data_IF_752391066051
#
_entry.id   IF_752391066051
#
_cell.length_a   1.000
_cell.length_b   1.000
_cell.length_c   1.000
_cell.angle_alpha   90.00
_cell.angle_beta   90.00
_cell.angle_gamma   90.00
#
_symmetry.space_group_name_H-M   'P 1'
#
loop_
_entity.id
_entity.type
_entity.pdbx_description
1 polymer ?
#
# COMPACT_ATOMS: atom_id res chain seq x y z
N UNK A 1 -9.13 30.70 -5.63
CA UNK A 1 -10.28 29.69 -5.03
C UNK A 1 -9.75 28.23 -4.10
N UNK A 2 -9.30 29.07 -3.21
CA UNK A 2 -9.10 28.18 -2.12
C UNK A 2 -10.05 27.08 -1.95
N UNK A 3 -10.20 25.70 -2.32
CA UNK A 3 -11.43 24.42 -2.38
C UNK A 3 -10.99 23.97 -0.66
N UNK A 4 -12.49 24.60 0.26
CA UNK A 4 -11.92 24.00 1.24
C UNK A 4 -12.05 21.99 1.26
N UNK A 5 -10.73 22.02 1.74
CA UNK A 5 -10.31 20.91 1.44
C UNK A 5 -9.88 19.81 3.43
N UNK A 6 -10.95 20.44 4.24
CA UNK A 6 -10.16 19.98 5.36
C UNK A 6 -10.97 18.93 5.45
N UNK A 7 -11.44 18.58 5.22
CA UNK A 7 -12.10 17.11 5.24
C UNK A 7 -12.27 16.31 4.13
N UNK A 8 -11.84 14.81 3.84
CA UNK A 8 -12.34 14.13 2.53
C UNK A 8 -13.45 13.98 2.12
N UNK A 9 -13.78 14.06 1.26
CA UNK A 9 -15.38 14.12 0.59
C UNK A 9 -15.14 12.70 0.19
N UNK A 10 -15.36 11.38 1.04
CA UNK A 10 -15.58 10.08 0.98
C UNK A 10 -16.61 10.00 -0.46
N UNK A 11 -18.02 10.53 -0.25
CA UNK A 11 -19.10 10.20 -1.50
C UNK A 11 -18.42 10.43 -3.10
N UNK A 12 -17.76 11.59 -3.15
CA UNK A 12 -16.86 11.90 -4.29
C UNK A 12 -16.21 11.15 -4.81
N UNK A 13 -15.06 10.32 -3.91
CA UNK A 13 -14.25 9.73 -3.78
C UNK A 13 -14.49 7.96 -4.55
N UNK A 14 -15.63 7.92 -3.45
CA UNK A 14 -16.21 6.44 -3.99
C UNK A 14 -16.65 6.55 -5.43
N UNK A 15 -17.57 7.68 -5.80
CA UNK A 15 -18.36 7.70 -7.17
C UNK A 15 -17.19 7.79 -7.97
N UNK A 16 -15.76 8.31 -7.86
CA UNK A 16 -14.42 8.54 -8.78
C UNK A 16 -14.03 7.00 -9.14
N UNK A 17 -13.98 6.62 -8.10
CA UNK A 17 -13.31 5.37 -7.14
C UNK A 17 -14.12 4.03 -6.86
N UNK A 18 -15.38 3.86 -7.47
CA UNK A 18 -16.46 2.66 -7.12
C UNK A 18 -15.80 1.39 -6.89
N UNK A 19 -14.63 0.98 -7.61
CA UNK A 19 -13.99 -0.57 -7.96
C UNK A 19 -13.31 -0.48 -6.53
N UNK A 20 -13.19 0.52 -5.50
CA UNK A 20 -12.95 0.08 -4.67
C UNK A 20 -13.56 -0.85 -3.07
N UNK A 21 -14.65 -0.91 -4.03
CA UNK A 21 -16.07 -1.46 -2.72
C UNK A 21 -16.44 -2.50 -3.34
N UNK A 22 -16.00 -2.44 -4.79
CA UNK A 22 -16.54 -3.98 -5.42
C UNK A 22 -16.35 -5.36 -4.61
N UNK A 23 -17.02 -6.17 -4.58
CA UNK A 23 -16.44 -7.62 -4.49
C UNK A 23 -15.60 -8.08 -5.18
N UNK A 24 -15.35 -9.23 -5.05
CA UNK A 24 -14.75 -10.89 -5.67
C UNK A 24 -13.47 -10.25 -6.83
N UNK A 25 -12.47 -9.39 -6.54
CA UNK A 25 -11.51 -8.43 -7.05
C UNK A 25 -10.34 -9.42 -7.08
N UNK A 26 -9.69 -9.45 -8.09
CA UNK A 26 -7.93 -10.10 -8.08
C UNK A 26 -7.08 -8.94 -7.60
N UNK A 27 -6.25 -9.09 -6.59
CA UNK A 27 -5.29 -8.27 -6.19
C UNK A 27 -3.99 -8.37 -5.93
N UNK A 28 -3.14 -7.53 -6.29
CA UNK A 28 -1.59 -7.57 -6.15
C UNK A 28 -0.79 -6.71 -5.00
N UNK A 29 -0.29 -7.08 -4.22
CA UNK A 29 0.36 -6.42 -2.92
C UNK A 29 1.78 -6.08 -2.80
N UNK A 30 1.76 -5.36 -2.09
CA UNK A 30 3.51 -4.55 -1.80
C UNK A 30 3.45 -5.61 -0.82
N UNK A 31 4.82 -6.55 -0.75
CA UNK A 31 5.02 -7.51 0.05
C UNK A 31 5.66 -7.42 1.66
N UNK A 32 4.87 -5.96 2.13
CA UNK A 32 4.78 -5.76 3.22
C UNK A 32 4.00 -6.05 4.50
N UNK A 33 4.44 -5.16 5.71
CA UNK A 33 3.03 -5.45 6.80
C UNK A 33 1.79 -4.34 6.31
N UNK A 34 2.07 -3.50 5.22
CA UNK A 34 1.02 -2.30 5.14
C UNK A 34 0.41 -3.13 3.61
N UNK A 35 0.79 -3.71 3.01
CA UNK A 35 0.38 -4.77 1.90
C UNK A 35 -0.52 -5.70 2.01
N UNK A 36 0.27 -6.39 3.07
CA UNK A 36 -0.30 -7.78 3.59
C UNK A 36 -1.49 -7.73 4.67
N UNK A 37 -1.58 -6.42 5.43
CA UNK A 37 -2.82 -5.83 6.37
C UNK A 37 -4.21 -5.11 5.22
N UNK A 38 -3.68 -4.77 4.03
CA UNK A 38 -4.35 -4.40 3.41
C UNK A 38 -5.01 -5.51 2.15
N UNK A 39 -4.44 -6.39 2.47
CA UNK A 39 -4.79 -7.91 1.48
C UNK A 39 -5.88 -8.60 2.63
N UNK A 40 -5.33 -8.73 3.81
CA UNK A 40 -6.20 -9.16 4.81
C UNK A 40 -7.70 -8.65 4.98
N UNK A 41 -7.64 -6.97 5.10
CA UNK A 41 -8.73 -6.83 5.02
C UNK A 41 -9.82 -6.45 3.85
N UNK A 42 -9.47 -6.34 2.96
CA UNK A 42 -10.57 -6.37 1.41
C UNK A 42 -10.51 -8.14 1.33
N UNK A 43 -9.69 -9.12 1.42
CA UNK A 43 -10.42 -10.17 1.43
C UNK A 43 -11.23 -10.65 2.75
N UNK A 44 -11.48 -9.91 3.85
CA UNK A 44 -12.39 -10.30 4.73
C UNK A 44 -13.64 -9.72 4.33
N UNK A 45 -13.51 -8.41 3.76
CA UNK A 45 -14.68 -7.91 3.56
C UNK A 45 -15.19 -8.07 2.25
N UNK A 46 -14.01 -7.68 1.80
CA UNK A 46 -14.84 -7.38 0.08
C UNK A 46 -14.58 -9.24 -0.75
N UNK A 47 -13.96 -10.16 -0.53
CA UNK A 47 -13.92 -11.30 -0.84
C UNK A 47 -13.12 -10.95 -2.01
N UNK A 48 -11.74 -10.48 -1.61
CA UNK A 48 -10.79 -10.03 -2.70
C UNK A 48 -9.77 -11.36 -2.93
N UNK A 49 -9.05 -11.36 -3.93
CA UNK A 49 -8.22 -12.76 -3.87
C UNK A 49 -6.89 -12.13 -4.07
N UNK A 50 -6.09 -12.20 -3.24
CA UNK A 50 -4.75 -12.14 -3.12
C UNK A 50 -4.09 -12.85 -4.62
N UNK A 51 -3.65 -12.47 -5.89
CA UNK A 51 -3.18 -13.15 -6.91
C UNK A 51 -1.26 -12.83 -7.17
N UNK A 52 -0.61 -12.10 -6.39
CA UNK A 52 -0.10 -11.98 -6.92
C UNK A 52 0.85 -10.45 -5.59
N UNK A 53 2.10 -10.06 -5.85
CA UNK A 53 2.89 -9.10 -5.09
C UNK A 53 4.39 -8.55 -5.95
N UNK A 54 4.41 -7.11 -5.51
CA UNK A 54 5.04 -6.47 -6.32
C UNK A 54 5.52 -5.44 -5.32
N UNK A 55 7.44 -5.70 -5.89
CA UNK A 55 8.06 -4.79 -4.84
C UNK A 55 9.02 -3.65 -5.20
N UNK A 56 8.31 -3.63 -6.43
CA UNK A 56 9.31 -2.59 -7.72
C UNK A 56 10.46 -2.89 -8.57
N UNK A 57 10.52 -4.14 -8.17
CA UNK A 57 11.94 -4.40 -8.98
C UNK A 57 10.87 -5.89 -9.32
N UNK A 58 10.42 -7.01 -9.09
CA UNK A 58 10.04 -7.85 -9.22
C UNK A 58 8.22 -8.28 -9.40
N UNK A 59 7.81 -8.33 -10.01
CA UNK A 59 6.15 -8.53 -10.04
C UNK A 59 6.09 -10.48 -10.33
N UNK A 60 5.29 -10.99 -9.36
CA UNK A 60 4.78 -12.32 -9.37
C UNK A 60 3.57 -12.00 -9.61
N UNK A 61 2.64 -12.92 -10.04
CA UNK A 61 1.21 -12.89 -10.55
C UNK A 61 1.31 -14.59 -10.67
N UNK A 62 -0.11 -15.03 -10.18
CA UNK A 62 -0.83 -16.29 -11.00
C UNK A 62 -1.03 -16.26 -12.55
N UNK A 63 -0.55 -17.20 -13.12
CA UNK A 63 -0.46 -17.31 -14.22
C UNK A 63 -1.66 -16.92 -14.92
N UNK A 64 -2.47 -17.98 -14.31
CA UNK A 64 -3.69 -17.80 -15.02
C UNK A 64 -4.65 -16.55 -14.86
N UNK A 65 -4.42 -15.36 -14.59
CA UNK A 65 -4.89 -14.04 -14.05
C UNK A 65 -4.07 -13.09 -14.87
N UNK A 66 -5.20 -11.94 -16.03
CA UNK A 66 -4.78 -11.23 -16.60
C UNK A 66 -4.51 -10.00 -15.45
N UNK A 67 -2.82 -9.21 -15.96
CA UNK A 67 -2.96 -7.97 -15.10
C UNK A 67 -3.69 -6.85 -14.74
N UNK A 68 -4.15 -6.50 -16.38
CA UNK A 68 -5.39 -5.54 -16.28
C UNK A 68 -6.86 -5.88 -15.43
N UNK A 69 -7.20 -7.09 -15.07
CA UNK A 69 -7.96 -7.42 -13.89
C UNK A 69 -7.57 -6.85 -12.71
N UNK A 70 -6.23 -6.94 -12.30
CA UNK A 70 -6.02 -6.63 -11.06
C UNK A 70 -6.08 -5.88 -10.41
N UNK A 71 -6.28 -5.21 -9.65
CA UNK A 71 -6.10 -4.18 -8.43
C UNK A 71 -4.81 -4.05 -7.71
N UNK A 72 -4.07 -2.89 -7.80
CA UNK A 72 -2.83 -2.73 -7.04
C UNK A 72 -2.82 -2.27 -5.84
N UNK A 73 -2.53 -2.74 -4.48
CA UNK A 73 -2.84 -2.17 -3.44
C UNK A 73 -1.05 -1.78 -2.36
N UNK A 74 -1.12 -0.52 -1.94
CA UNK A 74 0.15 -0.21 -1.22
C UNK A 74 1.08 0.10 -2.24
N UNK A 75 0.64 0.72 -3.46
CA UNK A 75 1.48 1.13 -4.61
C UNK A 75 0.69 1.95 -5.75
N UNK A 76 2.15 2.87 -6.43
CA UNK A 76 0.66 3.08 -7.33
C UNK A 76 1.43 2.97 -8.70
N UNK A 77 0.59 2.36 -9.84
CA UNK A 77 0.65 1.86 -10.85
C UNK A 77 0.59 3.57 -12.03
N UNK A 78 1.45 3.83 -12.89
CA UNK A 78 1.51 4.86 -13.63
C UNK A 78 0.89 4.44 -14.63
N UNK A 79 -0.30 3.67 -14.81
CA UNK A 79 -0.86 3.33 -16.64
C UNK A 79 -2.46 3.69 -16.40
N UNK A 80 -3.52 4.14 -17.32
CA UNK A 80 -4.52 4.99 -17.30
C UNK A 80 -5.63 4.04 -16.87
N UNK A 81 -5.62 2.85 -17.50
CA UNK A 81 -6.41 1.51 -17.46
C UNK A 81 -5.66 0.41 -15.98
N UNK A 82 -4.93 0.59 -15.37
CA UNK A 82 -4.10 -0.16 -14.02
C UNK A 82 -5.49 0.49 -12.74
N UNK A 83 -5.95 -0.09 -11.54
CA UNK A 83 -6.70 0.31 -11.08
C UNK A 83 -5.35 0.47 -9.74
N UNK A 84 -5.38 1.42 -8.86
CA UNK A 84 -4.05 1.16 -7.75
C UNK A 84 -4.82 1.97 -6.99
N UNK A 85 -4.16 1.69 -5.23
CA UNK A 85 -4.18 2.62 -4.44
C UNK A 85 -2.82 2.75 -4.02
N UNK A 86 -2.29 4.12 -3.24
CA UNK A 86 -0.81 4.11 -2.89
C UNK A 86 -0.76 5.16 -1.90
N UNK A 87 0.79 5.44 -1.23
CA UNK A 87 0.48 6.72 -0.58
C UNK A 87 1.66 7.55 -0.59
N UNK A 88 2.58 7.14 -1.62
CA UNK A 88 4.12 7.96 -2.15
C UNK A 88 4.11 9.14 -3.01
N UNK A 89 4.69 10.14 -2.40
CA UNK A 89 4.63 11.33 -3.46
C UNK A 89 4.95 10.87 -4.79
N UNK A 90 4.14 11.04 -5.74
CA UNK A 90 4.42 10.71 -7.42
C UNK A 90 4.25 11.83 -7.99
N UNK A 91 3.98 12.86 -7.59
CA UNK A 91 4.03 14.49 -8.33
C UNK A 91 5.13 14.92 -8.02
N UNK A 92 6.47 15.30 -8.72
CA UNK A 92 7.29 16.31 -7.93
C UNK A 92 6.74 17.91 -7.76
N UNK A 93 6.46 18.17 -8.97
CA UNK A 93 5.92 19.76 -8.92
C UNK A 93 5.15 19.86 -9.95
N UNK A 94 3.84 20.68 -9.89
CA UNK A 94 2.85 21.24 -10.35
C UNK A 94 2.92 22.31 -11.85
N UNK A 95 4.82 22.26 -11.84
CA UNK A 95 5.22 22.35 -12.79
C UNK A 95 5.39 21.99 -13.80
N UNK A 96 5.75 20.72 -13.55
CA UNK A 96 6.09 19.47 -14.30
C UNK A 96 4.47 18.37 -14.79
N UNK A 97 3.69 19.52 -14.61
CA UNK A 97 2.45 18.19 -14.77
C UNK A 97 2.38 18.50 -16.45
N UNK A 98 2.78 17.27 -16.96
CA UNK A 98 2.13 16.99 -18.58
C UNK A 98 1.04 16.78 -19.05
N UNK A 99 0.37 16.49 -20.20
CA UNK A 99 -0.71 16.38 -20.83
C UNK A 99 -0.67 14.83 -20.52
N UNK A 100 -0.40 14.17 -19.78
CA UNK A 100 0.03 12.72 -19.37
C UNK A 100 -0.06 12.21 -18.09
N UNK A 101 -0.50 13.51 -17.18
CA UNK A 101 -0.81 13.50 -16.28
C UNK A 101 -2.16 12.61 -15.80
N UNK A 102 -2.74 11.42 -16.75
CA UNK A 102 -3.91 11.35 -16.82
C UNK A 102 -3.72 9.11 -16.19
N UNK A 103 -2.34 9.07 -16.29
CA UNK A 103 -1.99 7.63 -15.95
C UNK A 103 -2.07 7.70 -14.64
N UNK A 104 -2.79 8.68 -13.79
CA UNK A 104 -3.08 8.34 -12.61
C UNK A 104 -4.91 8.29 -12.18
N UNK A 105 -5.10 8.51 -12.87
CA UNK A 105 -6.94 8.59 -13.18
C UNK A 105 -7.44 7.56 -12.37
N UNK A 106 -6.74 6.23 -12.56
CA UNK A 106 -7.82 5.33 -11.57
C UNK A 106 -6.69 5.28 -10.62
N UNK A 107 -6.01 5.59 -9.96
CA UNK A 107 -5.01 5.59 -8.53
C UNK A 107 -5.41 6.80 -7.34
N UNK A 108 -5.97 5.76 -6.69
CA UNK A 108 -6.20 6.54 -5.16
C UNK A 108 -5.19 6.95 -4.45
N UNK A 109 -5.02 8.14 -4.54
CA UNK A 109 -4.08 8.43 -4.01
C UNK A 109 -3.90 9.80 -3.24
N UNK A 110 -3.46 9.30 -1.96
CA UNK A 110 -4.07 10.32 -0.37
C UNK A 110 -3.31 11.90 -1.01
N UNK A 111 -2.13 12.16 -1.19
CA UNK A 111 -1.05 13.11 -1.62
C UNK A 111 -1.64 14.04 -2.53
N UNK A 112 -2.13 13.36 -3.33
CA UNK A 112 -2.97 14.17 -4.75
C UNK A 112 -3.99 14.63 -4.74
N UNK A 113 -4.78 13.66 -3.94
CA UNK A 113 -6.26 13.65 -3.54
C UNK A 113 -6.74 15.66 -2.80
N UNK A 114 -4.89 15.34 -1.82
CA UNK A 114 -5.42 17.06 -1.27
C UNK A 114 -4.18 18.21 -1.87
N UNK A 115 -3.61 17.72 -2.83
CA UNK A 115 -3.07 18.64 -4.12
C UNK A 115 -1.82 18.64 -3.57
N UNK A 116 -1.20 17.93 -2.87
CA UNK A 116 0.37 17.57 -2.81
C UNK A 116 1.47 17.30 -3.11
N UNK A 117 2.62 17.77 -3.61
CA UNK A 117 3.47 17.35 -4.39
C UNK A 117 4.58 17.58 -3.57
N UNK A 118 5.92 17.06 -3.99
CA UNK A 118 7.24 16.97 -3.84
C UNK A 118 7.97 17.83 -3.27
N UNK A 119 8.51 19.15 -4.32
CA UNK A 119 8.65 20.20 -4.34
C UNK A 119 8.75 21.06 -3.39
N UNK A 120 7.13 21.26 -2.64
CA UNK A 120 6.67 21.98 -1.47
C UNK A 120 6.03 21.16 -0.54
N UNK A 121 5.79 20.25 -0.70
CA UNK A 121 4.76 19.52 0.28
C UNK A 121 5.52 18.68 1.21
N UNK A 122 6.51 17.75 0.57
CA UNK A 122 7.08 16.99 1.13
C UNK A 122 7.41 16.61 2.16
N UNK A 123 7.68 17.31 3.59
CA UNK A 123 7.37 17.37 4.65
C UNK A 123 5.58 17.15 5.38
N UNK A 124 4.90 17.25 4.29
CA UNK A 124 3.23 17.02 5.08
C UNK A 124 2.61 16.18 4.02
N UNK A 125 3.73 15.53 3.15
CA UNK A 125 3.00 13.53 2.25
C UNK A 125 2.31 12.78 3.86
N UNK A 126 1.59 12.18 2.97
CA UNK A 126 0.51 11.07 4.11
C UNK A 126 1.58 10.08 4.60
N UNK A 127 1.28 10.46 6.32
CA UNK A 127 2.42 9.99 7.18
C UNK A 127 1.37 8.59 7.62
N UNK A 128 0.57 8.06 7.63
CA UNK A 128 0.17 6.72 7.56
C UNK A 128 0.28 5.20 6.67
N UNK A 129 0.07 4.65 7.02
CA UNK A 129 -0.35 3.08 6.40
C UNK A 129 -1.08 3.12 5.27
N UNK A 130 -1.35 2.96 4.28
CA UNK A 130 -1.86 2.39 2.63
C UNK A 130 -3.60 1.90 3.40
N UNK A 131 -3.45 1.13 4.45
CA UNK A 131 -4.53 0.06 5.45
C UNK A 131 -5.46 1.16 6.17
N UNK A 132 -4.76 2.32 6.35
CA UNK A 132 -6.06 3.82 7.27
C UNK A 132 -6.44 4.28 6.01
N UNK A 133 -5.90 4.57 5.34
CA UNK A 133 -7.27 4.98 3.72
C UNK A 133 -7.98 3.92 3.21
N UNK A 134 -7.66 2.45 3.44
CA UNK A 134 -8.81 1.69 3.44
C UNK A 134 -9.85 1.62 3.90
N UNK A 135 -9.62 1.27 5.35
CA UNK A 135 -10.25 1.50 6.40
C UNK A 135 -10.92 2.64 6.44
N UNK A 136 -10.73 3.76 6.38
CA UNK A 136 -11.95 5.30 6.22
C UNK A 136 -12.17 5.08 5.20
N UNK A 137 -11.97 4.50 3.94
CA UNK A 137 -12.69 4.27 2.61
C UNK A 137 -13.88 3.45 2.29
N UNK A 138 -13.95 2.20 3.35
CA UNK A 138 -14.85 1.21 3.38
C UNK A 138 -15.69 1.53 4.38
N UNK A 139 -15.22 2.16 6.16
CA UNK A 139 -16.12 3.07 6.98
C UNK A 139 -17.20 3.65 6.57
N UNK A 140 -17.04 4.60 5.42
CA UNK A 140 -17.98 5.57 4.95
C UNK A 140 -18.91 4.54 4.31
N UNK A 141 -19.14 3.01 4.15
CA UNK A 141 -19.43 2.64 3.06
C UNK A 141 -20.65 1.43 4.03
N UNK A 142 -19.83 0.50 4.90
CA UNK A 142 -20.25 -0.25 5.96
C UNK A 142 -19.41 -0.23 7.08
N UNK A 143 -19.90 -0.17 8.89
CA UNK A 143 -19.25 0.41 9.64
C UNK A 143 -18.23 -0.90 10.16
N UNK A 144 -17.01 -0.57 9.91
CA UNK A 144 -15.86 -1.07 10.34
C UNK A 144 -15.59 -1.43 11.93
N UNK A 145 -15.58 -2.75 12.33
CA UNK A 145 -15.34 -2.79 13.90
C UNK A 145 -13.30 -2.69 13.34
N UNK A 146 -13.13 -2.49 14.68
CA UNK A 146 -11.66 -2.48 14.72
C UNK A 146 -11.45 -3.14 16.30
N UNK A 147 -10.61 -3.66 16.40
CA UNK A 147 -10.50 -4.39 17.78
C UNK A 147 -9.61 -3.81 18.54
N UNK A 148 -9.30 -4.11 19.74
CA UNK A 148 -8.05 -3.52 20.52
C UNK A 148 -7.01 -4.09 20.43
N UNK A 149 -7.27 -5.19 20.09
CA UNK A 149 -5.71 -5.96 20.32
C UNK A 149 -5.12 -5.72 18.62
N UNK A 150 -5.99 -4.53 17.70
CA UNK A 150 -5.89 -4.50 16.49
C UNK A 150 -4.55 -3.71 16.39
N UNK A 151 -5.03 -2.57 17.22
CA UNK A 151 -4.12 -1.14 17.46
C UNK A 151 -2.79 -1.51 17.29
N UNK A 152 -2.51 -2.09 17.63
CA UNK A 152 -0.90 -2.21 17.86
C UNK A 152 -0.05 -2.62 16.58
N UNK A 153 -0.63 -3.65 15.82
CA UNK A 153 -0.46 -3.98 14.01
C UNK A 153 -0.43 -3.14 13.06
N UNK A 154 -1.78 -2.09 13.62
CA UNK A 154 -2.12 -0.81 12.54
C UNK A 154 -1.40 0.01 12.53
N UNK A 155 -0.39 0.66 13.93
CA UNK A 155 0.31 1.62 14.26
C UNK A 155 2.02 1.10 13.94
N UNK A 156 1.97 -0.20 14.01
CA UNK A 156 3.23 -0.93 13.60
C UNK A 156 3.57 -0.76 12.25
N UNK A 157 2.56 -1.10 11.56
CA UNK A 157 3.03 -0.95 9.91
C UNK A 157 3.03 0.31 9.34
N UNK A 158 4.10 0.07 8.06
CA UNK A 158 4.49 1.56 7.42
C UNK A 158 5.47 2.41 8.71
N UNK A 159 5.71 2.11 10.05
CA UNK A 159 6.26 2.63 11.01
C UNK A 159 5.01 3.86 11.38
N UNK A 160 3.82 3.43 11.49
CA UNK A 160 3.02 5.14 11.68
C UNK A 160 3.06 5.23 13.14
N UNK A 161 3.54 4.53 13.91
CA UNK A 161 3.90 4.20 15.12
C UNK A 161 5.13 6.02 15.62
N UNK A 162 5.81 6.00 14.90
CA UNK A 162 6.98 6.38 14.51
C UNK A 162 6.42 8.20 14.18
N UNK A 163 5.67 7.63 12.69
CA UNK A 163 5.44 8.69 12.47
C UNK A 163 4.55 9.98 13.48
N UNK A 164 4.13 9.30 14.33
CA UNK A 164 2.90 10.34 15.09
C UNK A 164 3.66 10.90 16.41
N UNK A 165 4.83 10.24 16.47
CA UNK A 165 5.95 10.92 17.36
C UNK A 165 6.88 12.40 16.61
N UNK A 166 7.04 11.35 15.24
CA UNK A 166 8.46 12.25 14.55
C UNK A 166 7.29 13.96 13.95
N UNK A 167 6.39 13.35 14.06
CA UNK A 167 5.55 14.73 12.56
C UNK A 167 3.53 15.00 13.54
N UNK A 168 4.05 15.24 14.31
CA UNK A 168 2.35 15.26 15.47
C UNK A 168 1.25 15.93 14.59
N UNK A 169 2.34 17.39 14.27
CA UNK A 169 0.72 18.52 13.72
C UNK A 169 0.82 17.91 12.45
N UNK A 170 1.41 17.13 11.49
CA UNK A 170 1.14 16.54 10.06
C UNK A 170 0.22 15.46 10.31
N UNK A 171 0.88 14.43 11.35
CA UNK A 171 -1.05 13.42 11.49
C UNK A 171 -1.58 13.57 11.90
N UNK A 172 -2.03 14.67 12.47
CA UNK A 172 -3.09 15.42 13.14
C UNK A 172 -4.11 16.33 11.64
N UNK A 173 -3.14 16.67 11.41
CA UNK A 173 -3.67 17.82 9.87
C UNK A 173 -4.02 16.36 9.00
N UNK A 174 -3.43 15.35 8.94
CA UNK A 174 -4.11 14.34 7.75
C UNK A 174 -5.47 13.32 8.77
N UNK A 175 -4.97 13.05 10.19
CA UNK A 175 -6.43 12.29 10.93
C UNK A 175 -7.76 13.11 10.77
N UNK A 176 -7.17 14.75 10.88
CA UNK A 176 -8.41 15.83 10.58
C UNK A 176 -9.56 15.33 9.00
N UNK A 177 -8.58 15.13 8.23
CA UNK A 177 -8.43 15.52 6.46
C UNK A 177 -10.00 14.12 6.43
N UNK A 178 -9.14 13.07 7.01
CA UNK A 178 -9.88 11.03 6.84
C UNK A 178 -10.66 11.43 7.68
N UNK A 179 -11.48 12.67 8.40
CA UNK A 179 -12.61 12.33 9.58
C UNK A 179 -12.20 11.54 10.89
N UNK A 180 -11.15 11.27 11.21
CA UNK A 180 -11.00 10.47 12.36
C UNK A 180 -11.31 11.06 13.76
N UNK A 181 -11.51 12.19 13.70
CA UNK A 181 -12.12 13.42 14.83
C UNK A 181 -13.30 13.00 15.25
N UNK A 182 -14.39 12.11 14.02
CA UNK A 182 -15.74 11.87 14.52
C UNK A 182 -15.20 10.53 15.31
N UNK A 183 -15.92 10.66 15.90
CA UNK A 183 -16.17 8.97 17.46
C UNK A 183 -16.53 8.11 16.31
N UNK A 184 -17.63 8.13 15.70
CA UNK A 184 -18.29 7.21 14.88
C UNK A 184 -17.36 6.64 13.85
N UNK A 185 -16.12 7.30 13.75
CA UNK A 185 -15.40 6.41 12.70
C UNK A 185 -14.20 5.42 13.27
N UNK A 186 -13.96 4.83 11.97
CA UNK A 186 -13.01 3.50 12.15
C UNK A 186 -11.82 4.15 12.58
N UNK A 187 -11.14 5.19 11.85
CA UNK A 187 -10.16 5.74 12.27
C UNK A 187 -10.31 6.27 13.71
N UNK A 188 -10.62 6.43 14.10
CA UNK A 188 -11.04 7.32 15.61
C UNK A 188 -10.79 6.01 16.53
N UNK A 189 -10.86 4.91 16.78
CA UNK A 189 -11.02 4.14 17.56
C UNK A 189 -9.11 3.28 17.29
N UNK A 190 -8.45 3.86 16.34
CA UNK A 190 -7.00 3.40 16.21
C UNK A 190 -6.63 4.64 16.46
N UNK A 191 -6.82 5.77 16.41
CA UNK A 191 -5.85 7.18 16.87
C UNK A 191 -6.03 7.84 18.02
N UNK A 192 -7.40 7.94 18.33
CA UNK A 192 -7.98 8.24 19.85
C UNK A 192 -8.05 7.42 20.45
N UNK A 193 -8.07 6.13 20.47
CA UNK A 193 -8.58 5.30 21.90
C UNK A 193 -7.59 5.51 22.49
N UNK A 194 -8.48 5.32 24.12
CA UNK A 194 -8.45 5.68 25.62
C UNK A 194 -7.96 4.05 25.93
N UNK A 195 -7.13 3.09 25.08
CA UNK A 195 -6.95 1.78 25.47
C UNK A 195 -5.28 1.61 25.51
N UNK A 196 -4.94 2.91 24.26
CA UNK A 196 -3.12 2.20 24.48
C UNK A 196 -3.22 3.67 25.24
N UNK A 197 -2.31 3.85 26.32
CA UNK A 197 -1.10 4.72 26.90
C UNK A 197 -0.03 4.53 26.35
N UNK A 198 0.90 5.33 26.28
CA UNK A 198 2.35 5.36 25.99
C UNK A 198 2.85 4.16 26.02
N UNK A 199 3.04 3.80 27.23
CA UNK A 199 3.40 2.51 28.02
C UNK A 199 2.35 1.28 27.75
N UNK A 200 1.75 0.97 27.37
CA UNK A 200 0.77 0.17 26.75
C UNK A 200 0.88 -0.47 25.55
N UNK A 201 1.42 0.71 24.45
CA UNK A 201 1.82 0.57 23.27
C UNK A 201 3.20 0.13 23.37
N UNK A 202 4.10 0.56 24.25
CA UNK A 202 5.54 0.17 24.00
C UNK A 202 5.23 -1.32 24.09
N UNK A 203 4.86 -1.93 25.27
CA UNK A 203 4.54 -2.91 25.66
C UNK A 203 4.33 -3.83 24.86
N UNK A 204 2.96 -3.83 23.92
CA UNK A 204 2.93 -4.19 22.90
C UNK A 204 3.43 -4.14 21.69
N UNK A 205 4.27 -3.19 21.64
CA UNK A 205 5.45 -3.00 20.46
C UNK A 205 6.05 -3.89 20.79
N UNK A 206 6.79 -3.86 21.79
CA UNK A 206 7.80 -4.98 22.57
C UNK A 206 7.27 -6.19 22.28
N UNK A 207 6.17 -6.94 22.34
CA UNK A 207 5.64 -8.08 22.13
C UNK A 207 5.88 -8.83 20.95
N UNK A 208 4.68 -7.53 19.93
CA UNK A 208 5.23 -7.18 18.41
C UNK A 208 6.28 -7.69 17.86
N UNK A 209 7.46 -6.76 18.49
CA UNK A 209 8.88 -6.85 17.85
C UNK A 209 9.69 -8.48 18.21
N UNK A 210 8.99 -9.24 19.11
CA UNK A 210 9.38 -10.31 20.21
C UNK A 210 8.93 -11.51 18.87
N UNK A 211 7.91 -11.45 18.10
CA UNK A 211 7.21 -12.22 17.23
C UNK A 211 7.55 -12.49 16.01
N UNK A 212 7.97 -11.05 15.48
CA UNK A 212 8.55 -11.01 14.08
C UNK A 212 9.91 -11.05 14.20
N UNK A 213 10.66 -11.01 15.02
CA UNK A 213 11.86 -11.47 15.30
C UNK A 213 12.34 -12.80 15.47
N UNK A 214 11.23 -13.84 15.53
CA UNK A 214 11.36 -15.18 15.36
C UNK A 214 11.61 -15.77 13.76
N UNK A 215 12.46 -16.81 13.85
CA UNK A 215 12.69 -17.41 12.77
C UNK A 215 11.73 -17.75 11.97
N UNK A 216 10.41 -18.34 12.63
CA UNK A 216 9.07 -18.57 12.12
C UNK A 216 8.66 -17.87 11.29
N UNK A 217 8.21 -16.22 11.68
CA UNK A 217 7.78 -15.24 11.22
C UNK A 217 8.70 -14.44 10.31
N UNK A 218 7.73 -13.24 9.53
CA UNK A 218 8.50 -12.56 8.21
C UNK A 218 6.89 -11.26 8.36
N UNK A 219 7.36 -10.16 8.57
CA UNK A 219 6.91 -8.82 8.40
C UNK A 219 6.96 -8.32 7.01
N UNK A 220 7.14 -9.38 6.05
CA UNK A 220 7.76 -8.87 5.17
C UNK A 220 7.73 -10.16 3.59
N UNK A 221 7.71 -10.15 2.65
CA UNK A 221 7.50 -11.65 2.23
C UNK A 221 8.76 -11.06 0.93
N UNK A 222 9.40 -11.80 1.07
CA UNK A 222 11.19 -11.75 0.08
C UNK A 222 10.91 -12.49 -1.12
N UNK A 223 10.64 -11.46 -2.39
CA UNK A 223 10.48 -11.82 -3.43
C UNK A 223 11.68 -11.59 -4.51
N UNK A 224 12.27 -10.24 -4.30
CA UNK A 224 13.77 -10.52 -4.59
C UNK A 224 14.68 -9.44 -3.63
N UNK A 225 16.40 -9.66 -4.03
CA UNK A 225 17.56 -8.93 -3.44
C UNK A 225 17.31 -7.80 -3.50
N UNK A 226 18.33 -7.52 -2.64
CA UNK A 226 18.35 -5.28 -3.14
C UNK A 226 18.99 -5.31 -4.42
N UNK A 227 19.29 -5.91 -5.34
CA UNK A 227 20.36 -5.90 -6.58
C UNK A 227 18.89 -6.23 -7.32
N UNK A 228 17.47 -6.76 -7.06
CA UNK A 228 16.78 -7.44 -7.88
C UNK A 228 16.50 -8.48 -8.47
N UNK A 229 17.35 -9.59 -7.54
CA UNK A 229 17.19 -10.87 -8.14
C UNK A 229 16.27 -11.64 -7.87
N UNK A 230 15.70 -12.55 -7.87
CA UNK A 230 14.71 -13.73 -7.66
C UNK A 230 15.20 -13.58 -6.55
N UNK A 231 14.38 -14.01 -5.40
CA UNK A 231 14.57 -14.76 -3.81
C UNK A 231 12.98 -15.15 -3.40
N UNK A 232 13.43 -16.12 -2.77
CA UNK A 232 12.46 -16.58 -1.86
C UNK A 232 11.07 -17.61 -2.89
N UNK A 233 11.67 -17.57 -3.77
CA UNK A 233 11.07 -18.48 -4.76
C UNK A 233 11.60 -20.00 -5.26
N UNK A 234 10.93 -20.83 -5.58
CA UNK A 234 11.21 -22.18 -6.18
C UNK A 234 10.93 -22.04 -7.69
N UNK A 235 11.47 -22.55 -8.58
CA UNK A 235 10.90 -22.64 -10.17
C UNK A 235 11.13 -24.25 -9.98
N UNK A 236 9.26 -24.48 -10.53
CA UNK A 236 8.69 -25.40 -10.86
C UNK A 236 8.64 -25.80 -12.14
N UNK A 237 9.57 -26.61 -12.78
CA UNK A 237 9.33 -26.66 -14.69
C UNK A 237 9.27 -24.71 -15.06
N UNK A 238 7.74 -24.81 -15.73
CA UNK A 238 7.50 -24.09 -16.46
C UNK A 238 7.06 -22.41 -15.39
N UNK A 239 6.74 -22.58 -14.37
CA UNK A 239 5.93 -21.81 -13.51
C UNK A 239 7.21 -21.36 -12.08
N UNK A 240 6.61 -20.28 -11.09
CA UNK A 240 7.18 -20.53 -9.92
C UNK A 240 6.50 -20.39 -8.60
N UNK A 241 6.91 -20.78 -7.64
CA UNK A 241 5.85 -20.91 -6.14
C UNK A 241 7.24 -20.45 -5.37
N UNK A 242 6.57 -19.93 -4.22
CA UNK A 242 7.37 -19.43 -2.98
C UNK A 242 7.60 -20.75 -2.26
N UNK A 243 8.66 -20.71 -1.91
CA UNK A 243 9.83 -21.82 -0.80
C UNK A 243 8.90 -21.84 0.10
N UNK A 244 9.13 -23.42 0.59
CA UNK A 244 8.17 -23.63 1.90
C UNK A 244 8.34 -22.47 2.87
N UNK A 245 9.64 -22.36 3.44
CA UNK A 245 10.19 -21.02 4.47
C UNK A 245 9.61 -19.95 4.20
N UNK A 246 9.38 -19.31 2.95
CA UNK A 246 9.43 -17.87 3.00
C UNK A 246 7.64 -18.30 3.49
N UNK A 247 6.60 -19.16 2.17
CA UNK A 247 5.60 -19.30 2.65
C UNK A 247 5.28 -19.30 3.84
N UNK A 248 5.86 -20.19 4.71
CA UNK A 248 5.69 -20.67 6.07
C UNK A 248 5.69 -19.45 6.90
N UNK A 249 6.77 -18.63 7.09
CA UNK A 249 6.66 -17.24 7.73
C UNK A 249 5.48 -16.35 7.18
N UNK A 250 5.32 -16.19 6.24
CA UNK A 250 4.33 -15.56 5.97
C UNK A 250 2.90 -15.54 6.48
N UNK A 251 2.56 -17.09 5.91
CA UNK A 251 1.53 -17.70 6.64
C UNK A 251 1.27 -17.32 8.15
N UNK A 252 2.71 -17.47 9.29
CA UNK A 252 2.20 -17.50 10.51
C UNK A 252 1.93 -15.89 10.61
N UNK A 253 2.68 -15.16 9.69
CA UNK A 253 2.09 -13.36 10.23
C UNK A 253 0.73 -13.34 9.96
N UNK A 254 0.39 -14.08 8.72
CA UNK A 254 -1.23 -13.32 8.50
C UNK A 254 -1.65 -14.25 9.62
N UNK A 255 -1.61 -15.68 10.22
CA UNK A 255 -2.30 -15.74 11.16
C UNK A 255 -2.40 -14.88 11.92
N UNK A 256 -1.39 -14.87 12.64
CA UNK A 256 -0.78 -13.44 13.80
C UNK A 256 -1.77 -12.20 13.38
N UNK A 257 -1.80 -11.18 12.44
CA UNK A 257 -2.72 -10.54 12.01
C UNK A 257 -4.30 -10.84 12.02
N UNK A 258 -4.51 -12.05 11.59
CA UNK A 258 -5.55 -12.02 11.53
C UNK A 258 -6.33 -12.25 13.09
N UNK A 259 -5.39 -12.94 14.05
CA UNK A 259 -5.65 -13.13 15.39
C UNK A 259 -5.79 -11.97 16.07
N UNK A 260 -5.37 -10.70 16.02
CA UNK A 260 -5.45 -9.59 16.26
C UNK A 260 -6.44 -8.31 15.80
N UNK A 261 -6.65 -8.42 14.52
CA UNK A 261 -7.67 -7.87 13.88
C UNK A 261 -8.84 -8.68 13.89
N UNK A 262 -9.38 -9.36 13.96
CA UNK A 262 -10.48 -10.50 13.83
C UNK A 262 -11.01 -10.38 12.06
N UNK A 263 -9.99 -9.50 11.46
CA UNK A 263 -10.15 -10.20 9.60
C UNK A 263 -9.90 -11.69 9.57
N UNK A 264 -10.60 -12.15 8.94
CA UNK A 264 -10.43 -13.69 8.58
C UNK A 264 -9.03 -14.01 7.93
N UNK A 265 -8.22 -14.47 7.81
CA UNK A 265 -7.17 -15.23 7.19
C UNK A 265 -7.78 -16.40 6.14
N UNK A 266 -8.31 -16.37 5.14
CA UNK A 266 -8.88 -17.26 4.04
C UNK A 266 -7.74 -18.12 3.14
N UNK A 267 -6.93 -18.95 3.41
CA UNK A 267 -6.13 -19.50 2.54
C UNK A 267 -6.20 -19.50 1.34
N UNK A 268 -7.30 -20.18 1.07
CA UNK A 268 -7.48 -20.67 -0.32
C UNK A 268 -7.71 -18.69 -1.16
N UNK A 269 -7.89 -17.52 -0.74
CA UNK A 269 -7.95 -16.65 -1.47
C UNK A 269 -6.39 -16.23 -1.80
N UNK A 270 -5.38 -16.56 -0.96
CA UNK A 270 -4.16 -16.20 -1.20
C UNK A 270 -3.29 -17.07 -2.52
N UNK A 271 -2.58 -16.93 -3.31
CA UNK A 271 -1.90 -17.62 -4.27
C UNK A 271 -0.48 -17.63 -3.79
N UNK A 272 -0.14 -18.96 -4.04
CA UNK A 272 1.01 -18.95 -3.28
C UNK A 272 2.09 -19.96 -4.02
N UNK A 273 1.63 -20.34 -5.61
CA UNK A 273 2.30 -20.94 -6.95
C UNK A 273 1.35 -20.73 -8.11
N UNK A 274 2.57 -21.31 -9.26
CA UNK A 274 1.62 -20.91 -10.65
C UNK A 274 1.92 -19.82 -10.58
N UNK A 275 3.07 -19.47 -10.42
CA UNK A 275 3.04 -17.70 -10.71
C UNK A 275 4.08 -17.72 -12.20
N UNK A 276 3.46 -16.36 -12.72
CA UNK A 276 4.36 -16.00 -13.98
C UNK A 276 5.28 -14.93 -12.65
N UNK A 277 6.80 -14.46 -13.15
CA UNK A 277 7.79 -13.83 -12.28
C UNK A 277 8.26 -12.52 -13.83
N UNK A 278 8.29 -11.35 -13.39
CA UNK A 278 8.74 -10.15 -14.38
C UNK A 278 9.36 -9.45 -13.39
N UNK A 279 10.57 -9.51 -14.06
CA UNK A 279 12.04 -8.33 -13.56
C UNK A 279 11.78 -7.17 -14.24
N UNK A 280 11.88 -5.86 -13.33
CA UNK A 280 11.61 -4.82 -14.27
C UNK A 280 12.80 -4.20 -13.52
N UNK A 281 13.49 -2.58 -14.43
CA UNK A 281 14.58 -2.16 -13.90
C UNK A 281 13.99 -0.57 -12.62
N UNK A 282 14.39 -0.88 -11.73
CA UNK A 282 14.50 0.05 -10.61
C UNK A 282 15.62 1.27 -10.90
N UNK A 283 15.38 2.30 -10.84
CA UNK A 283 16.34 3.48 -10.74
C UNK A 283 15.91 4.06 -10.47
N UNK A 284 17.06 5.46 -9.75
CA UNK A 284 16.89 6.24 -8.48
C UNK A 284 17.91 7.80 -9.48
N UNK A 285 17.17 8.88 -8.76
CA UNK A 285 17.52 10.08 -9.74
C UNK A 285 17.34 11.16 -8.51
N UNK A 286 18.01 12.40 -8.53
CA UNK A 286 17.74 13.50 -7.86
C UNK A 286 16.13 14.29 -7.83
N UNK A 287 15.77 14.71 -7.18
CA UNK A 287 14.51 15.54 -7.20
C UNK A 287 14.54 16.95 -7.81
N UNK A 288 14.06 16.76 -8.96
CA UNK A 288 14.30 17.79 -9.82
C UNK A 288 13.44 18.57 -10.85
N UNK A 289 12.54 19.14 -11.66
CA UNK A 289 11.65 19.61 -12.43
C UNK A 289 12.12 18.58 -13.49
N UNK A 290 12.99 19.26 -13.89
CA UNK A 290 13.43 18.76 -15.74
C UNK A 290 14.00 17.44 -15.43
N UNK A 291 14.44 16.73 -14.01
CA UNK A 291 14.78 15.27 -14.20
C UNK A 291 13.52 14.65 -14.45
N UNK A 292 12.48 15.13 -13.25
CA UNK A 292 11.21 14.66 -12.98
C UNK A 292 10.28 14.52 -14.93
N UNK A 293 10.66 15.46 -15.49
CA UNK A 293 10.04 15.48 -16.62
C UNK A 293 10.51 14.34 -17.77
N UNK A 294 11.75 14.00 -17.70
CA UNK A 294 12.78 13.17 -17.83
C UNK A 294 12.13 11.78 -17.46
N UNK A 295 11.93 11.52 -16.38
CA UNK A 295 11.60 10.06 -15.61
C UNK A 295 9.81 9.96 -16.95
N UNK A 296 9.67 11.21 -16.37
CA UNK A 296 7.56 10.68 -17.17
C UNK A 296 7.88 10.56 -18.58
N UNK A 297 9.02 11.00 -19.47
CA UNK A 297 9.27 10.50 -20.86
C UNK A 297 9.47 9.50 -21.15
N UNK A 298 10.20 8.55 -20.08
CA UNK A 298 10.27 6.89 -19.95
C UNK A 298 9.00 5.98 -19.35
N UNK A 299 8.08 6.34 -19.36
CA UNK A 299 6.99 5.71 -19.00
C UNK A 299 7.01 5.18 -17.95
N UNK A 300 7.38 5.40 -16.72
CA UNK A 300 7.65 4.62 -15.59
C UNK A 300 6.35 3.39 -15.31
N UNK A 301 6.51 2.51 -14.78
CA UNK A 301 5.55 1.55 -14.41
C UNK A 301 4.89 2.18 -13.19
N UNK A 302 6.18 2.57 -12.39
CA UNK A 302 5.85 2.96 -10.84
C UNK A 302 6.80 4.01 -10.12
N UNK A 303 6.77 4.71 -9.34
CA UNK A 303 7.91 6.43 -8.99
C UNK A 303 7.17 6.40 -8.14
N UNK A 304 7.96 7.20 -7.02
CA UNK A 304 7.98 7.98 -5.83
C UNK A 304 9.45 8.33 -5.31
N UNK A 305 8.97 9.63 -4.99
CA UNK A 305 9.44 10.32 -4.42
C UNK A 305 10.01 10.28 -2.75
N UNK A 306 11.16 9.12 -2.45
CA UNK A 306 11.26 8.04 -1.36
C UNK A 306 12.26 9.28 -0.18
N UNK A 307 12.70 10.48 -1.19
CA UNK A 307 13.30 11.75 -0.01
C UNK A 307 13.23 13.01 -0.05
N UNK A 308 13.34 13.49 0.21
CA UNK A 308 13.28 15.03 -0.18
C UNK A 308 14.32 15.35 -0.95
N UNK A 309 15.24 14.50 -1.36
CA UNK A 309 15.93 15.06 -2.70
C UNK A 309 16.23 13.75 -3.54
N UNK A 310 15.02 12.86 -3.21
CA UNK A 310 15.67 11.51 -4.27
C UNK A 310 13.84 10.99 -4.93
N UNK A 311 14.16 11.04 -6.42
CA UNK A 311 12.88 9.81 -6.59
C UNK A 311 13.22 8.79 -7.24
N UNK A 312 13.12 7.41 -7.26
CA UNK A 312 12.96 6.10 -7.45
C UNK A 312 11.69 6.26 -8.51
N UNK A 313 12.00 5.07 -9.36
CA UNK A 313 11.23 4.41 -10.55
C UNK A 313 11.26 3.43 -11.01
N UNK A 314 10.28 2.70 -11.59
CA UNK A 314 10.69 1.21 -12.31
C UNK A 314 10.09 1.27 -13.43
N UNK A 315 10.63 0.88 -14.24
CA UNK A 315 10.70 0.93 -15.89
C UNK A 315 10.19 -0.70 -16.47
N UNK A 316 9.49 -1.03 -17.31
CA UNK A 316 9.02 -2.22 -17.61
C UNK A 316 9.57 -2.30 -18.79
N UNK A 317 11.04 -3.09 -19.33
CA UNK A 317 11.68 -3.33 -20.18
C UNK A 317 10.33 -4.29 -20.87
N UNK A 318 9.76 -4.91 -20.71
CA UNK A 318 9.05 -5.89 -21.74
C UNK A 318 7.49 -5.70 -21.76
N UNK A 319 6.81 -4.51 -21.53
CA UNK A 319 6.03 -3.67 -21.73
C UNK A 319 4.76 -5.22 -21.50
N UNK A 320 5.13 -5.12 -20.45
CA UNK A 320 4.06 -6.33 -20.32
C UNK A 320 2.30 -5.76 -19.62
N UNK A 321 2.49 -4.46 -18.92
CA UNK A 321 1.02 -3.58 -18.87
C UNK A 321 0.86 -2.72 -20.14
N UNK A 322 -0.19 -3.61 -21.38
CA UNK A 322 -0.56 -3.16 -22.48
C UNK A 322 -2.10 -3.13 -22.13
N UNK A 323 -2.17 -1.49 -23.00
CA UNK A 323 -3.69 -1.44 -23.43
C UNK A 323 -3.96 -2.16 -24.50
N UNK A 324 -5.24 -3.44 -24.09
CA UNK A 324 -5.63 -4.51 -24.85
C UNK A 324 -7.05 -3.70 -25.71
#
# INVERSE_FOLDING_TARGET
MENNLDVLNYQELIKKYSWILERDHNCILSPDSDGLLCGLFMSNYLNWKIVGFYDGKILIKDKKIDLNECIFLDMEIFRDFIRSAGHHIVLYSQRAIPELWTNLNQCIQPNLLRGYYGQTHFKNKYPLAMIHLLIGILDNQEKINIETESICPLLFTDGTFKNLFNYPENCLSWLHYLGADRKSSALHKIFFNECYTITSLMIALKELFKVISQDDYSDKIKISTREGKIDGLQKDNSFFRFDDNTWLKTENFLKYLSAKTKWNYIQDKWTKSDFDVFQFTKKSNKARVGIFRQILSENPLSMAQTSGNLIEYTIDPHNIFKNI
#
